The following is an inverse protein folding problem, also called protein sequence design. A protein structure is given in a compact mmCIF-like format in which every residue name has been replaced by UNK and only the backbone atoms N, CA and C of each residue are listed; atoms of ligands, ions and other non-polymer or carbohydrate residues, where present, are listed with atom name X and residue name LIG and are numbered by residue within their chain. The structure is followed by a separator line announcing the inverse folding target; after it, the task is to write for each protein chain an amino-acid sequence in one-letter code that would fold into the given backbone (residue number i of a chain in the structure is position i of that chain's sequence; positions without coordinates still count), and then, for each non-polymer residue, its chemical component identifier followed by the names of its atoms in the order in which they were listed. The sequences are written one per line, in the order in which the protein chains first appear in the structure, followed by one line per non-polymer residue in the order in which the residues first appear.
data_IF_898710444751
#
_entry.id   IF_898710444751
#
_cell.length_a   1.000
_cell.length_b   1.000
_cell.length_c   1.000
_cell.angle_alpha   90.00
_cell.angle_beta   90.00
_cell.angle_gamma   90.00
#
_symmetry.space_group_name_H-M   'P 1'
#
loop_
_entity.id
_entity.type
_entity.pdbx_description
1 polymer ?
#
# COMPACT_ATOMS: atom_id res chain seq x y z
N UNK A 1 1.04 -12.41 -16.29
CA UNK A 1 1.44 -12.21 -14.96
C UNK A 1 2.95 -11.28 -14.66
N UNK A 2 3.31 -10.32 -13.76
CA UNK A 2 4.22 -9.86 -13.45
C UNK A 2 4.95 -10.36 -12.86
N UNK A 3 6.23 -10.80 -13.12
CA UNK A 3 7.73 -10.99 -12.40
C UNK A 3 8.19 -10.48 -11.30
N UNK A 4 8.68 -11.01 -10.30
CA UNK A 4 9.89 -9.74 -9.92
C UNK A 4 10.29 -9.29 -9.98
N UNK A 5 11.14 -9.54 -11.16
CA UNK A 5 12.05 -8.41 -11.68
C UNK A 5 10.94 -7.17 -12.44
N UNK A 6 10.14 -7.87 -12.79
CA UNK A 6 9.26 -6.70 -13.81
C UNK A 6 8.82 -5.86 -12.28
N UNK A 7 8.78 -6.31 -10.99
CA UNK A 7 7.47 -5.28 -9.85
C UNK A 7 9.05 -4.24 -9.44
N UNK A 8 9.90 -4.79 -9.29
CA UNK A 8 11.16 -4.49 -9.00
C UNK A 8 11.40 -3.26 -9.30
N UNK A 9 11.55 -3.69 -10.50
CA UNK A 9 11.76 -1.94 -11.58
C UNK A 9 10.72 -1.38 -11.98
N UNK A 10 9.90 -1.20 -11.14
CA UNK A 10 8.43 -1.11 -11.83
C UNK A 10 8.17 0.53 -11.13
N UNK A 11 7.77 1.90 -11.81
CA UNK A 11 7.34 2.79 -11.39
C UNK A 11 6.51 3.27 -11.88
N UNK A 12 5.18 3.36 -10.14
CA UNK A 12 4.22 3.58 -10.35
C UNK A 12 3.48 4.96 -10.62
N UNK A 13 3.05 5.48 -11.61
CA UNK A 13 2.71 7.17 -11.72
C UNK A 13 1.28 6.92 -11.43
N UNK A 14 0.85 7.63 -10.40
CA UNK A 14 -0.29 7.99 -9.65
C UNK A 14 -0.91 9.00 -10.63
N UNK A 15 -0.16 9.74 -11.26
CA UNK A 15 -0.97 10.46 -12.04
C UNK A 15 -1.90 9.90 -13.37
N UNK A 16 -1.07 9.14 -14.20
CA UNK A 16 -1.34 8.04 -15.46
C UNK A 16 -2.30 7.33 -14.70
N UNK A 17 -2.55 6.54 -13.60
CA UNK A 17 -3.59 5.88 -13.13
C UNK A 17 -4.60 6.23 -13.08
N UNK A 18 -4.77 7.80 -12.50
CA UNK A 18 -5.84 8.30 -12.35
C UNK A 18 -6.64 8.64 -13.61
N UNK A 19 -5.78 9.23 -14.36
CA UNK A 19 -6.46 9.87 -15.58
C UNK A 19 -6.60 8.78 -16.68
N UNK A 20 -5.74 7.41 -16.56
CA UNK A 20 -5.69 6.48 -17.69
C UNK A 20 -7.45 5.47 -17.22
N UNK A 21 -8.77 6.13 -16.64
CA UNK A 21 -9.68 5.38 -16.02
C UNK A 21 -9.11 3.75 -15.02
N UNK A 22 -9.59 4.43 -13.78
CA UNK A 22 -9.09 2.83 -13.07
C UNK A 22 -9.95 1.67 -14.02
N UNK A 23 -9.71 0.88 -14.61
CA UNK A 23 -10.07 -0.67 -14.83
C UNK A 23 -9.22 -1.40 -14.03
N UNK A 24 -10.23 -2.98 -13.90
CA UNK A 24 -9.06 -3.96 -12.86
C UNK A 24 -7.93 -3.62 -13.35
N UNK A 25 -7.35 -4.01 -14.73
CA UNK A 25 -6.07 -4.39 -14.62
C UNK A 25 -5.28 -3.70 -13.98
N UNK A 26 -4.73 -2.40 -14.35
CA UNK A 26 -4.29 -1.42 -13.21
C UNK A 26 -4.45 -1.51 -11.94
N UNK A 27 -5.85 -1.73 -11.46
CA UNK A 27 -6.18 -1.87 -9.69
C UNK A 27 -5.05 -3.57 -9.53
N UNK A 28 -5.23 -4.46 -10.27
CA UNK A 28 -4.69 -5.41 -9.89
C UNK A 28 -2.84 -5.66 -10.22
N UNK A 29 -2.63 -4.76 -11.40
CA UNK A 29 -1.02 -4.23 -11.13
C UNK A 29 -0.61 -3.78 -9.51
N UNK A 30 -1.29 -2.48 -9.11
CA UNK A 30 -1.21 -1.54 -7.79
C UNK A 30 -0.77 -2.86 -7.04
N UNK A 31 -2.34 -3.27 -7.01
CA UNK A 31 -2.19 -4.52 -5.58
C UNK A 31 -1.14 -5.16 -5.37
N UNK A 32 -0.51 -6.03 -7.23
CA UNK A 32 0.66 -6.74 -6.80
C UNK A 32 2.04 -6.16 -6.71
N UNK A 33 2.11 -4.56 -6.95
CA UNK A 33 3.49 -4.62 -6.54
C UNK A 33 3.08 -3.86 -5.10
N UNK A 34 2.06 -3.03 -4.54
CA UNK A 34 2.34 -3.07 -3.17
C UNK A 34 2.76 -4.41 -2.07
N UNK A 35 1.98 -5.42 -2.99
CA UNK A 35 2.95 -7.06 -2.31
C UNK A 35 3.88 -7.34 -2.77
N UNK A 36 4.26 -6.69 -3.54
CA UNK A 36 5.86 -7.36 -3.74
C UNK A 36 6.74 -5.98 -2.35
N UNK A 37 6.70 -4.37 -2.52
CA UNK A 37 6.89 -3.89 -1.56
C UNK A 37 6.82 -4.42 -0.44
N UNK A 38 5.29 -4.85 0.39
CA UNK A 38 5.21 -5.33 1.60
C UNK A 38 6.10 -6.63 1.69
N UNK A 39 6.53 -7.19 1.20
CA UNK A 39 7.37 -9.03 1.14
C UNK A 39 8.89 -7.94 1.01
N UNK A 40 9.53 -6.89 0.31
CA UNK A 40 10.36 -6.57 0.95
C UNK A 40 10.73 -6.05 1.78
N UNK A 41 9.74 -5.19 2.91
CA UNK A 41 9.60 -4.62 3.85
C UNK A 41 10.02 -5.59 5.23
N UNK A 42 10.91 -5.41 5.60
CA UNK A 42 11.45 -6.27 7.05
C UNK A 42 11.28 -5.10 8.07
N UNK A 43 10.53 -5.54 9.37
CA UNK A 43 10.86 -5.21 10.71
C UNK A 43 10.60 -3.74 10.65
N UNK A 44 10.19 -3.13 9.90
CA UNK A 44 9.49 -1.73 9.61
C UNK A 44 10.18 -0.75 8.66
N UNK A 45 11.28 -1.42 7.98
CA UNK A 45 12.54 -0.75 7.64
C UNK A 45 11.73 -0.48 6.17
N UNK A 46 12.23 1.31 6.28
CA UNK A 46 11.80 1.73 4.53
C UNK A 46 12.31 1.22 3.85
N UNK A 47 11.66 0.96 2.87
CA UNK A 47 12.25 0.51 1.16
C UNK A 47 12.16 1.64 0.40
N UNK A 48 12.80 2.15 -0.60
CA UNK A 48 12.81 2.87 -1.70
C UNK A 48 11.68 2.99 -2.57
N UNK A 49 10.74 3.59 -2.67
CA UNK A 49 9.63 3.36 -3.16
C UNK A 49 9.74 4.16 -4.55
N UNK A 50 9.07 3.59 -5.58
CA UNK A 50 9.41 3.95 -6.70
C UNK A 50 7.87 4.10 -7.22
N UNK A 51 7.39 5.52 -7.12
CA UNK A 51 6.19 6.20 -7.18
C UNK A 51 6.28 7.35 -7.70
N UNK A 52 5.80 7.70 -8.82
CA UNK A 52 5.49 9.36 -9.86
C UNK A 52 4.31 9.81 -8.81
N UNK A 53 4.07 10.93 -8.36
CA UNK A 53 3.28 11.43 -7.99
C UNK A 53 3.33 13.01 -7.07
N UNK A 54 2.69 13.81 -6.65
CA UNK A 54 3.30 14.88 -5.60
C UNK A 54 3.43 14.16 -4.60
N UNK A 55 4.33 15.27 -3.84
CA UNK A 55 4.92 15.12 -2.38
C UNK A 55 3.89 14.99 -1.68
N UNK A 56 2.65 14.86 -1.41
CA UNK A 56 1.76 14.73 -0.53
C UNK A 56 1.30 13.76 -1.03
N UNK A 57 0.95 12.93 -1.98
CA UNK A 57 0.78 11.75 -2.61
C UNK A 57 1.57 10.64 -1.88
N UNK A 58 2.71 10.74 -2.45
CA UNK A 58 3.77 10.01 -2.69
C UNK A 58 3.90 9.81 -0.60
N UNK A 59 4.04 11.11 0.14
CA UNK A 59 4.05 10.90 1.52
C UNK A 59 2.75 9.60 1.99
N UNK A 60 1.53 10.12 1.71
CA UNK A 60 0.56 9.36 1.82
C UNK A 60 0.32 7.97 1.41
N UNK A 61 0.94 7.88 0.16
CA UNK A 61 0.94 6.32 0.02
C UNK A 61 2.39 5.39 1.23
N UNK A 62 2.76 6.20 1.55
CA UNK A 62 4.00 5.30 1.99
C UNK A 62 3.36 5.45 4.13
N UNK A 63 2.88 6.18 3.83
CA UNK A 63 2.28 6.08 5.35
C UNK A 63 1.38 4.77 5.38
N UNK A 64 0.33 4.83 4.55
CA UNK A 64 -0.73 3.67 3.75
C UNK A 64 0.35 2.49 3.74
N UNK A 65 1.41 2.20 3.39
CA UNK A 65 2.21 1.01 3.21
C UNK A 65 2.80 0.85 4.63
N UNK A 66 3.56 1.12 5.18
CA UNK A 66 4.22 0.98 6.54
C UNK A 66 2.96 1.04 7.50
N UNK A 67 1.54 1.17 7.53
CA UNK A 67 0.43 0.94 8.33
C UNK A 67 0.00 -0.14 7.70
N UNK A 68 -0.28 -0.34 6.65
CA UNK A 68 -0.06 -2.05 6.26
C UNK A 68 0.50 -3.04 6.75
N UNK A 69 1.83 -3.04 6.53
CA UNK A 69 2.78 -4.21 7.14
C UNK A 69 2.59 -4.23 8.60
N UNK A 70 2.44 -3.07 9.01
CA UNK A 70 2.40 -3.03 10.92
C UNK A 70 1.48 -4.08 11.23
N UNK A 71 -0.15 -3.76 9.96
CA UNK A 71 -1.01 -4.93 10.61
C UNK A 71 -1.00 -5.81 10.44
N UNK A 72 0.01 -6.78 9.27
CA UNK A 72 0.24 -7.59 8.60
C UNK A 72 0.76 -8.53 10.38
N UNK A 73 2.15 -7.58 10.40
CA UNK A 73 3.06 -7.85 11.61
C UNK A 73 2.42 -7.90 12.93
N UNK A 74 1.24 -7.45 13.04
CA UNK A 74 0.46 -7.65 14.05
C UNK A 74 -0.60 -8.59 14.46
N UNK A 75 -0.90 -9.00 13.40
CA UNK A 75 -2.40 -9.64 13.24
C UNK A 75 -1.22 -11.39 13.33
N UNK A 76 0.43 -11.33 13.04
CA UNK A 76 0.78 -12.47 13.06
C UNK A 76 1.25 -12.48 14.31
N UNK A 77 1.72 -11.42 15.21
CA UNK A 77 2.46 -12.06 16.52
C UNK A 77 1.23 -12.22 17.85
N UNK A 78 0.01 -11.16 17.43
CA UNK A 78 -1.14 -11.36 18.49
C UNK A 78 -2.37 -11.79 18.17
N UNK A 79 -2.81 -11.65 17.18
CA UNK A 79 -3.75 -12.12 16.73
C UNK A 79 -4.77 -11.50 16.19
N UNK A 80 -5.92 -11.65 15.19
CA UNK A 80 -7.05 -11.04 14.64
C UNK A 80 -7.59 -10.09 16.07
N UNK A 81 -7.77 -11.14 16.67
CA UNK A 81 -8.60 -10.66 18.13
C UNK A 81 -8.30 -10.07 19.26
N UNK A 82 -6.65 -9.59 19.22
CA UNK A 82 -6.32 -9.19 20.19
C UNK A 82 -6.55 -7.36 20.11
N UNK A 83 -6.41 -6.35 21.35
CA UNK A 83 -6.59 -5.13 20.84
C UNK A 83 -5.80 -3.97 20.87
N UNK A 84 -4.17 -4.56 20.44
CA UNK A 84 -3.79 -3.89 19.80
C UNK A 84 -3.53 -4.22 18.47
N UNK A 85 -4.18 -5.20 18.00
CA UNK A 85 -4.46 -5.38 16.07
C UNK A 85 -4.85 -4.54 15.99
N UNK A 86 -6.27 -4.50 16.58
CA UNK A 86 -7.85 -3.19 17.01
C UNK A 86 -7.22 -2.17 16.73
N UNK A 87 -6.25 -1.48 17.37
CA UNK A 87 -5.37 -0.16 17.40
C UNK A 87 -5.21 0.01 16.08
N UNK A 88 -4.20 -1.01 15.75
CA UNK A 88 -3.07 -0.82 14.74
C UNK A 88 -3.99 -0.77 13.30
N UNK A 89 -5.40 -1.65 13.46
CA UNK A 89 -6.33 -1.53 12.28
C UNK A 89 -6.88 -0.22 12.14
N UNK A 90 -7.28 0.72 13.20
CA UNK A 90 -7.42 1.87 12.93
C UNK A 90 -6.71 3.01 12.16
N UNK A 91 -5.44 2.93 12.49
CA UNK A 91 -4.08 3.63 12.29
C UNK A 91 -4.25 3.32 10.61
N UNK A 92 -4.51 2.02 10.33
CA UNK A 92 -4.30 1.75 8.66
C UNK A 92 -5.12 2.17 8.06
N UNK A 93 -6.32 2.04 8.66
CA UNK A 93 -7.53 2.64 8.31
C UNK A 93 -7.84 4.13 7.73
N UNK A 94 -7.03 4.89 8.73
CA UNK A 94 -7.17 6.04 8.99
C UNK A 94 -5.79 6.60 7.67
N UNK A 95 -4.65 5.86 7.05
CA UNK A 95 -4.14 6.21 6.58
C UNK A 95 -4.62 5.46 5.13
N UNK A 96 -5.15 4.82 4.96
CA UNK A 96 -5.58 4.16 3.65
C UNK A 96 -6.61 5.06 3.18
N UNK A 97 -7.55 6.25 4.11
CA UNK A 97 -8.37 6.93 3.95
C UNK A 97 -7.79 8.49 3.51
N UNK A 98 -6.84 8.95 4.11
CA UNK A 98 -5.95 9.92 3.42
C UNK A 98 -5.24 10.25 2.13
N UNK A 99 -4.36 8.59 2.11
CA UNK A 99 -4.59 8.23 0.38
C UNK A 99 -5.17 7.96 -0.05
N UNK A 100 -6.70 7.67 -0.14
CA UNK A 100 -7.51 7.52 -1.40
C UNK A 100 -8.27 9.14 -1.38
N UNK A 101 -7.96 9.29 -0.67
CA UNK A 101 -8.82 11.24 -0.69
C UNK A 101 -7.71 11.77 -1.56
N UNK A 102 -6.37 12.29 -1.22
CA UNK A 102 -5.33 12.90 -2.08
C UNK A 102 -5.52 12.06 -3.50
N UNK A 103 -5.20 10.63 -3.69
CA UNK A 103 -4.56 9.89 -4.58
C UNK A 103 -5.79 10.21 -5.23
N UNK A 104 -6.58 10.19 -5.33
CA UNK A 104 -8.36 9.88 -5.70
C UNK A 104 -8.30 8.58 -6.55
N UNK A 105 -7.28 7.61 -5.51
CA UNK A 105 -7.46 5.73 -6.27
C UNK A 105 -7.50 5.08 -5.17
N UNK A 106 -8.25 4.00 -5.00
CA UNK A 106 -9.04 3.28 -3.87
C UNK A 106 -7.77 2.35 -3.59
N UNK A 107 -7.39 2.47 -2.44
CA UNK A 107 -6.29 1.14 -1.84
C UNK A 107 -6.59 -0.04 -2.67
N UNK A 108 -5.73 -0.69 -2.80
CA UNK A 108 -6.39 -2.41 -4.02
C UNK A 108 -6.18 -3.57 -2.28
N UNK A 109 -5.51 -2.91 -1.19
CA UNK A 109 -5.23 -4.36 -0.57
C UNK A 109 -6.63 -4.79 0.40
N UNK A 110 -7.36 -5.57 0.38
CA UNK A 110 -8.37 -5.70 1.43
C UNK A 110 -7.62 -6.53 2.47
N UNK A 111 -8.08 -5.91 3.65
CA UNK A 111 -8.04 -6.41 5.07
C UNK A 111 -8.89 -6.80 5.79
N UNK A 112 -8.66 -7.92 6.09
CA UNK A 112 -9.65 -8.60 7.50
C UNK A 112 -10.56 -7.69 8.16
#
# INVERSE_FOLDING_TARGET
MLTEDQLKDMVFDLGAARKGELNENILHVFAAWIEYLLSKMYKGRRIPVKMRGNRIEVQRFTDALVNEKRYMDYIKKYGLDDPLTYKQKSKLDVAIKRFEREAKINWPIKNP
#
